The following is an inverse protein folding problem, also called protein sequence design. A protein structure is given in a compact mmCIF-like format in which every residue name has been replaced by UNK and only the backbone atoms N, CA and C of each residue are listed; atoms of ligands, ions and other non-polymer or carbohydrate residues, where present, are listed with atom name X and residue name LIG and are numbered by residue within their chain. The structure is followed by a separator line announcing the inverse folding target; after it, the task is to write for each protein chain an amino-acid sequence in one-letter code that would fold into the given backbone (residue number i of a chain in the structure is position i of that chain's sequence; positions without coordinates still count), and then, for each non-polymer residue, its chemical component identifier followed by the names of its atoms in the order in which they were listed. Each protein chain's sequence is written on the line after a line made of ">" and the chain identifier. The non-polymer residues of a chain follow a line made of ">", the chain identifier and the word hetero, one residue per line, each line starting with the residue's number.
data_IF_415635593441
#
_entry.id   IF_415635593441
#
_cell.length_a   1.000
_cell.length_b   1.000
_cell.length_c   1.000
_cell.angle_alpha   90.00
_cell.angle_beta   90.00
_cell.angle_gamma   90.00
#
_symmetry.space_group_name_H-M   'P 1'
#
loop_
_entity.id
_entity.type
_entity.pdbx_description
1 polymer ?
#
# COMPACT_ATOMS: atom_id res chain seq x y z
N UNK A 1 -12.42 -62.46 66.96
CA UNK A 1 -13.57 -61.68 66.33
C UNK A 1 -12.34 -60.87 65.91
N UNK A 2 -11.90 -60.80 64.48
CA UNK A 2 -11.07 -60.31 63.33
C UNK A 2 -11.54 -60.10 62.00
N UNK A 3 -11.86 -58.52 61.46
CA UNK A 3 -12.58 -58.41 60.80
C UNK A 3 -12.05 -58.72 59.18
N UNK A 4 -12.81 -59.09 58.33
CA UNK A 4 -12.38 -59.00 56.95
C UNK A 4 -12.64 -57.30 56.76
N UNK A 5 -11.82 -56.50 55.48
CA UNK A 5 -11.44 -55.71 55.24
C UNK A 5 -11.37 -55.67 53.83
N UNK A 6 -12.31 -55.51 53.20
CA UNK A 6 -11.82 -55.41 51.49
C UNK A 6 -11.51 -54.48 50.83
N UNK A 7 -10.38 -54.61 50.01
CA UNK A 7 -9.25 -53.99 49.22
C UNK A 7 -9.96 -53.16 48.45
N UNK A 8 -10.35 -51.97 48.45
CA UNK A 8 -10.96 -51.02 46.98
C UNK A 8 -9.54 -50.11 46.99
N UNK A 9 -9.62 -50.48 45.26
CA UNK A 9 -8.32 -49.99 44.54
C UNK A 9 -9.05 -48.38 43.95
N UNK A 10 -7.93 -47.34 44.88
CA UNK A 10 -8.26 -46.42 44.82
C UNK A 10 -7.37 -45.75 43.75
N UNK A 11 -7.67 -45.07 42.40
CA UNK A 11 -6.60 -44.81 41.35
C UNK A 11 -5.64 -43.26 42.32
N UNK A 12 -4.58 -43.49 41.49
CA UNK A 12 -3.96 -41.96 42.21
C UNK A 12 -4.36 -40.71 41.65
N UNK A 13 -4.83 -40.31 42.52
CA UNK A 13 -4.54 -38.57 42.31
C UNK A 13 -3.62 -37.82 41.85
N UNK A 14 -3.26 -37.67 40.63
CA UNK A 14 -2.40 -36.83 39.99
C UNK A 14 -2.64 -35.31 41.05
N UNK A 15 -1.97 -34.92 41.12
CA UNK A 15 -2.37 -33.28 41.91
C UNK A 15 -1.11 -32.58 40.60
N UNK A 16 -2.09 -32.19 39.94
CA UNK A 16 -2.15 -31.35 38.94
C UNK A 16 -1.80 -30.16 39.39
N UNK A 17 -0.63 -29.86 39.96
CA UNK A 17 -0.49 -28.26 40.36
C UNK A 17 -0.66 -27.54 38.65
N UNK A 18 -1.63 -26.88 38.07
CA UNK A 18 -2.39 -26.22 37.23
C UNK A 18 -1.58 -24.81 37.33
N UNK A 19 -0.22 -24.43 36.89
CA UNK A 19 -0.30 -23.67 36.34
C UNK A 19 -0.37 -23.86 34.97
N UNK A 20 -1.38 -22.47 34.97
CA UNK A 20 -2.41 -22.39 33.82
C UNK A 20 -1.39 -21.73 32.69
N UNK A 21 -0.45 -22.57 31.93
CA UNK A 21 -0.36 -22.61 30.63
C UNK A 21 -1.13 -22.44 29.38
N UNK A 22 -1.79 -21.32 29.76
CA UNK A 22 -3.09 -20.89 28.43
C UNK A 22 -2.15 -21.05 26.73
N UNK A 23 -2.26 -22.24 26.75
CA UNK A 23 -2.44 -23.18 25.15
C UNK A 23 -3.06 -22.85 24.53
N UNK A 24 -3.55 -21.54 24.31
CA UNK A 24 -4.72 -21.09 22.92
C UNK A 24 -3.68 -22.06 22.24
N UNK A 25 -4.48 -22.15 21.17
CA UNK A 25 -3.68 -23.03 19.95
C UNK A 25 -2.86 -21.17 19.07
N UNK A 26 -1.72 -21.12 19.19
CA UNK A 26 -1.62 -19.69 18.26
C UNK A 26 -1.56 -20.30 17.26
N UNK A 27 -2.44 -19.66 16.28
CA UNK A 27 -2.16 -19.31 15.05
C UNK A 27 -0.84 -19.40 14.29
N UNK A 28 -0.06 -20.23 13.58
CA UNK A 28 1.08 -20.06 13.00
C UNK A 28 1.65 -18.74 13.05
N UNK A 29 0.64 -18.03 12.16
CA UNK A 29 0.61 -16.57 11.97
C UNK A 29 1.40 -15.39 13.30
N UNK A 30 1.37 -15.99 14.84
CA UNK A 30 1.04 -15.87 16.03
C UNK A 30 3.32 -15.86 16.38
N UNK A 31 3.64 -16.79 15.40
CA UNK A 31 4.82 -17.17 16.30
C UNK A 31 6.44 -15.90 15.90
N UNK A 32 5.71 -15.64 14.55
CA UNK A 32 6.69 -14.08 14.21
C UNK A 32 6.49 -13.09 14.74
N UNK A 33 5.57 -13.15 15.40
CA UNK A 33 4.88 -11.83 16.13
C UNK A 33 5.70 -11.96 17.72
N UNK A 34 6.49 -12.81 18.07
CA UNK A 34 6.59 -12.99 19.61
C UNK A 34 7.75 -12.57 19.88
N UNK A 35 7.53 -11.29 21.04
CA UNK A 35 7.00 -11.80 22.20
C UNK A 35 5.67 -10.71 22.17
N UNK A 36 5.11 -9.77 21.12
CA UNK A 36 4.71 -9.26 20.70
C UNK A 36 2.85 -9.85 21.39
N UNK A 37 1.83 -8.61 22.51
CA UNK A 37 0.91 -9.14 22.24
C UNK A 37 -0.06 -9.33 20.87
N UNK A 38 -1.53 -9.66 21.55
CA UNK A 38 -2.21 -9.94 20.42
C UNK A 38 -3.01 -8.23 19.97
N UNK A 39 -3.13 -7.70 20.77
CA UNK A 39 -3.33 -6.13 20.78
C UNK A 39 -2.05 -5.28 19.76
N UNK A 40 -1.05 -5.37 20.27
CA UNK A 40 -0.07 -4.82 19.80
C UNK A 40 0.23 -5.65 17.68
N UNK A 41 0.20 -7.21 17.86
CA UNK A 41 -0.21 -7.54 16.18
C UNK A 41 -1.18 -7.29 15.83
N UNK A 42 -2.25 -6.42 16.27
CA UNK A 42 -3.41 -6.17 15.25
C UNK A 42 -3.06 -4.68 14.44
N UNK A 43 -2.29 -3.89 15.63
CA UNK A 43 -1.56 -2.48 15.63
C UNK A 43 -0.58 -2.52 14.31
N UNK A 44 0.32 -3.33 14.63
CA UNK A 44 1.24 -3.60 13.62
C UNK A 44 0.69 -3.89 11.93
N UNK A 45 -0.93 -4.95 12.28
CA UNK A 45 -1.37 -5.14 10.86
C UNK A 45 -1.90 -3.88 10.08
N UNK A 46 -2.79 -2.57 11.05
CA UNK A 46 -3.45 -1.79 10.54
C UNK A 46 -2.25 -0.91 10.33
N UNK A 47 -1.02 -0.83 10.72
CA UNK A 47 0.28 0.02 10.03
C UNK A 47 0.60 -0.61 8.90
N UNK A 48 0.51 -1.58 8.85
CA UNK A 48 1.25 -2.71 7.92
C UNK A 48 0.65 -2.08 6.28
N UNK A 49 -1.19 -2.59 6.43
CA UNK A 49 -2.04 -2.08 5.36
C UNK A 49 -1.80 -0.46 5.04
N UNK A 50 -2.13 0.24 6.16
CA UNK A 50 -1.70 2.18 5.70
C UNK A 50 -0.61 2.30 5.00
N UNK A 51 0.66 1.63 5.41
CA UNK A 51 1.91 1.75 4.66
C UNK A 51 1.81 1.17 3.61
N UNK A 52 1.52 0.56 3.17
CA UNK A 52 1.70 -0.41 2.02
C UNK A 52 0.54 0.42 0.83
N UNK A 53 -0.66 0.70 1.48
CA UNK A 53 -1.39 1.95 0.53
C UNK A 53 -0.78 3.07 0.36
N UNK A 54 -0.23 3.88 1.35
CA UNK A 54 1.12 5.07 1.19
C UNK A 54 1.79 4.60 0.11
N UNK A 55 2.69 3.59 0.51
CA UNK A 55 3.67 3.12 -0.57
C UNK A 55 3.45 2.73 -1.98
N UNK A 56 2.28 2.30 -2.14
CA UNK A 56 1.52 2.57 -3.38
C UNK A 56 1.25 3.52 -3.93
N UNK A 57 0.64 4.98 -3.25
CA UNK A 57 0.17 5.67 -3.79
C UNK A 57 1.24 6.79 -4.03
N UNK A 58 2.64 6.74 -3.32
CA UNK A 58 4.02 7.37 -3.67
C UNK A 58 4.55 6.98 -5.18
N UNK A 59 4.18 5.09 -5.36
CA UNK A 59 4.73 5.05 -6.95
C UNK A 59 3.90 5.74 -7.78
N UNK A 60 2.88 5.57 -7.41
CA UNK A 60 1.73 6.44 -8.40
C UNK A 60 1.59 7.54 -8.83
N UNK A 61 2.50 8.61 -7.71
CA UNK A 61 2.67 10.03 -7.93
C UNK A 61 3.74 10.07 -8.66
N UNK A 62 4.42 9.26 -8.53
CA UNK A 62 6.31 9.51 -9.51
C UNK A 62 5.67 9.37 -10.85
N UNK A 63 4.81 7.99 -11.22
CA UNK A 63 4.51 7.53 -12.33
C UNK A 63 3.97 8.77 -13.10
N UNK A 64 2.86 8.85 -12.44
CA UNK A 64 1.88 9.98 -13.29
C UNK A 64 2.89 11.70 -13.31
N UNK A 65 3.71 11.48 -12.55
CA UNK A 65 4.49 12.86 -12.45
C UNK A 65 5.53 12.75 -13.95
N UNK A 66 5.99 11.38 -13.80
CA UNK A 66 7.27 11.43 -15.27
C UNK A 66 6.26 11.53 -16.62
N UNK A 67 4.80 10.99 -16.56
CA UNK A 67 3.95 10.82 -17.84
C UNK A 67 3.74 12.40 -18.01
N UNK A 68 3.19 13.26 -16.86
CA UNK A 68 3.36 14.75 -17.19
C UNK A 68 4.35 15.50 -18.27
N UNK A 69 5.35 15.22 -17.49
CA UNK A 69 6.76 15.29 -17.95
C UNK A 69 6.75 15.01 -19.55
N UNK A 70 6.30 13.67 -19.79
CA UNK A 70 6.47 13.20 -21.20
C UNK A 70 5.54 14.50 -22.11
N UNK A 71 4.29 13.96 -21.32
CA UNK A 71 3.56 14.93 -22.30
C UNK A 71 4.07 16.39 -22.44
N UNK A 72 3.86 16.83 -21.79
CA UNK A 72 4.82 18.54 -22.03
C UNK A 72 6.09 18.68 -22.86
N UNK A 73 6.94 17.40 -23.39
CA UNK A 73 8.05 17.44 -24.03
C UNK A 73 7.27 17.09 -25.47
N UNK A 74 5.72 16.31 -25.45
CA UNK A 74 5.57 16.14 -26.70
C UNK A 74 4.62 17.11 -26.61
N UNK A 75 3.57 18.28 -26.55
CA UNK A 75 3.12 19.24 -26.75
C UNK A 75 4.00 20.29 -27.00
N UNK A 76 5.80 20.67 -26.48
CA UNK A 76 6.63 21.37 -26.82
C UNK A 76 7.03 21.26 -28.15
N UNK A 77 7.32 20.03 -28.71
CA UNK A 77 7.71 19.24 -30.21
C UNK A 77 6.67 19.74 -30.84
N UNK A 78 5.13 19.08 -30.74
CA UNK A 78 4.08 19.65 -32.12
C UNK A 78 3.86 21.22 -32.31
N UNK A 79 4.38 21.96 -30.78
CA UNK A 79 4.49 23.26 -30.66
C UNK A 79 5.46 23.78 -31.89
N UNK A 80 6.34 23.35 -31.80
CA UNK A 80 7.77 24.19 -32.36
C UNK A 80 7.48 23.96 -33.82
N UNK A 81 6.65 22.30 -34.02
CA UNK A 81 6.50 22.22 -36.24
C UNK A 81 5.36 23.36 -36.39
N UNK A 82 4.36 23.73 -35.30
CA UNK A 82 3.51 24.37 -35.61
C UNK A 82 3.66 25.49 -36.03
N UNK A 83 4.31 25.88 -34.86
CA UNK A 83 5.37 27.25 -35.30
C UNK A 83 6.46 27.32 -36.55
N UNK A 84 6.47 26.35 -36.65
CA UNK A 84 7.48 26.26 -38.09
C UNK A 84 6.48 26.31 -39.23
N UNK A 85 5.36 25.87 -39.08
CA UNK A 85 4.52 25.80 -40.23
C UNK A 85 4.20 27.24 -40.54
N UNK A 86 3.84 28.36 -38.96
CA UNK A 86 3.01 29.15 -39.63
C UNK A 86 4.09 30.22 -40.27
N UNK A 87 5.70 29.69 -39.62
CA UNK A 87 6.59 31.18 -40.35
C UNK A 87 6.76 30.61 -41.58
N UNK A 88 6.72 29.51 -41.95
CA UNK A 88 6.47 29.00 -43.44
C UNK A 88 5.61 30.22 -44.34
N UNK A 89 4.16 29.96 -43.44
CA UNK A 89 3.16 30.42 -43.84
C UNK A 89 3.45 31.67 -44.66
N UNK A 90 3.86 32.80 -43.63
CA UNK A 90 4.18 34.11 -44.40
C UNK A 90 4.86 34.28 -45.21
N UNK A 91 5.92 33.37 -45.55
CA UNK A 91 7.15 33.53 -46.68
C UNK A 91 6.07 32.79 -47.75
N UNK A 92 4.85 31.98 -48.19
CA UNK A 92 4.63 31.65 -48.96
C UNK A 92 3.67 32.19 -49.63
N UNK A 93 3.94 32.09 -51.23
CA UNK A 93 2.64 33.13 -52.08
C UNK A 93 1.55 31.82 -52.40
N UNK A 94 1.54 30.58 -51.90
CA UNK A 94 -0.01 29.55 -51.65
C UNK A 94 0.66 28.53 -50.72
N UNK A 95 -0.42 28.93 -49.46
CA UNK A 95 0.26 27.84 -48.19
C UNK A 95 -0.74 26.53 -48.42
N UNK A 96 -1.20 25.95 -49.11
CA UNK A 96 -1.90 24.95 -49.55
C UNK A 96 -1.27 23.52 -48.29
N UNK A 97 -0.52 23.22 -48.61
CA UNK A 97 0.33 22.41 -48.51
C UNK A 97 0.73 22.82 -46.85
N UNK A 98 0.79 23.75 -46.48
CA UNK A 98 1.05 24.62 -45.03
C UNK A 98 -0.29 23.91 -44.49
N UNK A 99 -1.11 25.00 -45.15
CA UNK A 99 -2.79 24.24 -44.32
C UNK A 99 -2.49 23.00 -43.78
N UNK A 100 -2.78 21.77 -45.20
CA UNK A 100 -2.52 20.62 -44.66
C UNK A 100 -1.87 20.22 -43.83
N UNK A 101 -0.78 20.53 -43.45
CA UNK A 101 0.25 20.27 -42.14
C UNK A 101 -0.48 20.74 -40.97
N UNK A 102 -1.03 21.70 -41.19
CA UNK A 102 -1.15 22.24 -39.94
C UNK A 102 -2.47 21.77 -39.56
N UNK A 103 -3.68 20.93 -39.98
CA UNK A 103 -4.57 20.32 -39.82
C UNK A 103 -4.53 18.63 -39.49
N UNK A 104 -3.17 18.38 -39.72
CA UNK A 104 -3.01 16.90 -39.17
C UNK A 104 -2.12 16.97 -38.32
N UNK A 105 -1.54 18.08 -37.69
CA UNK A 105 -0.82 18.26 -36.37
C UNK A 105 -1.76 19.09 -35.40
N UNK A 106 -2.12 19.66 -35.95
CA UNK A 106 -2.89 20.06 -34.60
C UNK A 106 -4.29 19.26 -33.93
N UNK A 107 -5.06 18.28 -34.23
CA UNK A 107 -6.04 17.46 -33.34
C UNK A 107 -4.70 16.86 -32.60
N UNK A 108 -3.52 16.17 -32.88
CA UNK A 108 -2.25 15.81 -31.71
C UNK A 108 -2.08 16.36 -30.75
N UNK A 109 -2.31 18.07 -31.32
CA UNK A 109 -1.61 19.03 -30.14
C UNK A 109 -3.05 19.63 -29.40
N UNK A 110 -3.87 19.34 -29.61
CA UNK A 110 -4.88 19.27 -28.88
C UNK A 110 -5.16 18.44 -27.81
N UNK A 111 -5.01 17.44 -28.65
CA UNK A 111 -5.25 15.74 -27.95
C UNK A 111 -4.37 15.40 -26.40
N UNK A 112 -3.22 16.36 -26.95
CA UNK A 112 -2.23 15.86 -25.76
C UNK A 112 -2.18 17.18 -24.68
N UNK A 113 -2.68 18.13 -25.22
CA UNK A 113 -2.87 19.60 -24.17
C UNK A 113 -4.35 18.63 -22.78
N UNK A 114 -5.01 18.45 -23.34
CA UNK A 114 -6.32 18.08 -23.01
C UNK A 114 -6.06 16.46 -21.95
N UNK A 115 -5.01 15.66 -22.65
CA UNK A 115 -4.65 14.30 -22.20
C UNK A 115 -3.57 15.08 -20.96
N UNK A 116 -2.88 16.35 -20.78
CA UNK A 116 -2.47 16.76 -19.87
C UNK A 116 -2.91 17.33 -18.79
N UNK A 117 -3.98 18.14 -18.62
CA UNK A 117 -4.90 18.77 -18.51
C UNK A 117 -5.57 17.99 -17.10
N UNK A 118 -5.78 16.77 -17.87
CA UNK A 118 -6.24 15.66 -16.86
C UNK A 118 -5.13 15.03 -16.34
N UNK A 119 -4.32 14.59 -16.76
CA UNK A 119 -2.85 14.10 -15.66
C UNK A 119 -2.93 14.90 -14.45
N UNK A 120 -2.74 16.46 -14.63
CA UNK A 120 -2.34 17.04 -13.70
C UNK A 120 -3.20 17.58 -12.32
N UNK A 121 -4.61 17.52 -12.92
CA UNK A 121 -5.77 17.26 -12.32
C UNK A 121 -5.87 15.96 -11.37
N UNK A 122 -5.42 14.49 -11.86
CA UNK A 122 -5.49 13.65 -11.63
C UNK A 122 -4.11 13.66 -10.72
N UNK A 123 -3.10 14.16 -10.77
CA UNK A 123 -2.15 14.29 -9.74
C UNK A 123 -2.18 14.81 -8.90
N UNK A 124 -2.83 15.90 -9.09
CA UNK A 124 -3.20 16.79 -7.56
C UNK A 124 -4.41 16.27 -6.75
N UNK A 125 -5.23 15.23 -6.88
CA UNK A 125 -5.83 14.61 -6.51
C UNK A 125 -5.50 13.52 -5.78
N UNK A 126 -4.61 12.67 -5.79
CA UNK A 126 -3.69 11.62 -5.76
C UNK A 126 -2.52 12.40 -4.57
N UNK A 127 -2.22 13.63 -4.72
CA UNK A 127 -1.44 14.53 -3.70
C UNK A 127 -1.68 15.00 -2.71
N UNK A 128 -2.81 14.81 -2.64
CA UNK A 128 -3.64 15.51 -1.72
C UNK A 128 -3.96 14.46 -0.42
N UNK A 129 -4.55 13.05 -1.23
CA UNK A 129 -4.61 11.72 -0.70
C UNK A 129 -3.77 11.33 0.00
N UNK A 130 -2.69 11.44 -1.06
CA UNK A 130 -0.99 10.93 -0.35
C UNK A 130 -0.88 12.01 0.49
N UNK A 131 -0.89 13.20 1.02
CA UNK A 131 -0.63 13.47 1.91
C UNK A 131 -1.59 13.68 3.67
N UNK A 132 -3.20 13.43 3.14
CA UNK A 132 -4.32 12.82 4.13
C UNK A 132 -3.11 11.63 4.71
N UNK A 133 -2.97 10.31 3.73
CA UNK A 133 -1.98 9.10 4.21
C UNK A 133 -0.87 9.14 4.78
N UNK A 134 -0.12 10.23 4.76
CA UNK A 134 1.13 10.70 5.46
C UNK A 134 0.44 10.86 6.64
N UNK A 135 -0.49 11.54 6.94
CA UNK A 135 -0.62 12.07 8.48
C UNK A 135 -1.01 10.82 9.09
N UNK A 136 -2.23 10.10 8.65
CA UNK A 136 -2.91 8.87 9.32
C UNK A 136 -1.85 8.48 9.68
N UNK A 137 -0.96 8.07 8.97
CA UNK A 137 0.25 6.77 8.97
C UNK A 137 1.40 7.35 10.04
N UNK A 138 1.28 8.59 9.95
CA UNK A 138 2.43 9.34 11.26
C UNK A 138 1.06 8.89 12.37
N UNK A 139 0.12 8.72 12.97
CA UNK A 139 -0.87 8.89 13.85
C UNK A 139 -0.47 7.06 14.39
N UNK A 140 -0.93 6.74 13.07
CA UNK A 140 -0.75 5.20 13.51
C UNK A 140 0.76 4.30 13.85
N UNK A 141 1.32 5.10 13.39
CA UNK A 141 3.41 5.01 13.89
C UNK A 141 3.26 5.36 15.20
N UNK A 142 2.65 6.56 15.57
CA UNK A 142 3.03 6.41 17.22
C UNK A 142 2.20 6.14 18.16
N UNK A 143 0.84 6.03 17.53
CA UNK A 143 -0.34 5.21 19.11
C UNK A 143 0.87 3.52 18.51
N UNK A 144 1.42 2.75 17.70
CA UNK A 144 2.13 1.83 18.02
C UNK A 144 3.05 1.43 18.57
N UNK A 145 4.04 2.84 18.46
CA UNK A 145 5.29 3.07 19.53
C UNK A 145 4.83 2.82 20.88
N UNK A 146 3.94 4.00 21.46
CA UNK A 146 3.71 4.24 22.13
C UNK A 146 2.77 2.63 23.24
N UNK A 147 2.02 2.33 22.38
CA UNK A 147 1.71 0.75 22.90
C UNK A 147 2.77 -0.35 23.21
N UNK A 148 3.55 -0.28 22.34
CA UNK A 148 4.71 -1.33 21.89
C UNK A 148 5.42 -1.47 23.06
N UNK A 149 6.08 0.29 23.13
CA UNK A 149 7.30 0.42 24.61
C UNK A 149 6.47 0.50 25.77
N UNK A 150 4.98 0.51 25.78
CA UNK A 150 4.39 0.32 27.23
C UNK A 150 4.63 -1.20 27.11
N UNK A 151 4.17 -2.18 26.43
CA UNK A 151 4.03 -3.36 26.81
C UNK A 151 5.53 -4.38 26.88
N UNK A 152 6.39 -3.47 26.18
CA UNK A 152 7.72 -4.46 25.87
C UNK A 152 8.20 -5.06 27.60
N UNK A 153 7.83 -6.14 26.94
CA UNK A 153 8.31 -7.26 28.50
C UNK A 153 9.93 -7.35 28.26
N UNK A 154 10.70 -7.10 27.44
CA UNK A 154 11.97 -7.48 27.29
C UNK A 154 12.81 -6.57 27.63
N UNK A 155 12.48 -5.32 28.54
CA UNK A 155 13.72 -4.49 28.86
C UNK A 155 14.08 -3.80 27.85
N UNK A 156 13.94 -3.98 26.44
CA UNK A 156 14.91 -4.18 25.54
C UNK A 156 14.79 -2.22 25.18
N UNK A 157 13.91 -1.56 25.51
CA UNK A 157 13.31 0.24 25.39
C UNK A 157 13.43 0.46 26.39
N UNK A 158 14.31 1.49 26.42
CA UNK A 158 14.72 2.82 27.24
C UNK A 158 13.73 3.74 27.19
N UNK A 159 12.89 4.30 27.87
CA UNK A 159 12.26 5.58 28.11
C UNK A 159 13.17 6.84 27.88
N UNK A 160 12.74 7.36 26.54
CA UNK A 160 13.40 8.90 25.94
C UNK A 160 14.57 8.87 24.83
N UNK A 161 14.57 7.45 24.19
CA UNK A 161 15.66 7.32 23.61
C UNK A 161 14.67 7.54 21.80
N UNK A 162 14.72 7.90 21.16
CA UNK A 162 14.18 8.08 19.53
C UNK A 162 14.65 6.71 19.20
N UNK A 163 13.63 5.41 19.95
CA UNK A 163 13.68 4.25 19.57
C UNK A 163 12.90 3.36 18.03
N UNK A 164 13.36 2.70 16.98
CA UNK A 164 13.22 2.71 15.47
C UNK A 164 12.51 2.02 16.10
N UNK A 165 11.55 1.79 15.86
CA UNK A 165 9.62 0.15 15.92
C UNK A 165 10.60 -1.14 15.58
N UNK A 166 11.41 -0.76 14.39
CA UNK A 166 12.44 -1.99 13.50
C UNK A 166 13.41 -2.46 15.44
N UNK A 167 13.80 -1.82 16.16
CA UNK A 167 14.47 -2.35 17.43
C UNK A 167 13.90 -3.02 18.40
N UNK A 168 12.40 -3.06 18.06
CA UNK A 168 10.80 -3.98 19.10
C UNK A 168 11.19 -5.33 18.24
N UNK A 169 11.74 -6.20 19.85
CA UNK A 169 11.80 -7.81 19.29
C UNK A 169 10.13 -8.14 18.53
N UNK A 170 10.32 -9.14 17.33
CA UNK A 170 9.35 -9.38 16.92
C UNK A 170 8.41 -8.61 16.36
N UNK A 171 8.80 -7.01 15.77
CA UNK A 171 7.95 -6.19 14.98
C UNK A 171 8.55 -6.51 13.75
N UNK A 172 9.85 -6.28 13.13
CA UNK A 172 10.13 -6.39 11.82
C UNK A 172 9.43 -7.53 10.93
N UNK A 173 9.48 -8.72 11.54
CA UNK A 173 9.17 -10.28 10.91
C UNK A 173 7.02 -10.23 10.85
N UNK A 174 6.76 -9.48 12.23
CA UNK A 174 5.60 -9.33 12.38
C UNK A 174 4.95 -8.29 11.23
N UNK A 175 5.62 -6.95 10.94
CA UNK A 175 5.34 -6.20 10.49
C UNK A 175 5.29 -6.81 8.74
N UNK A 176 6.46 -7.26 8.61
CA UNK A 176 6.74 -8.10 6.88
C UNK A 176 5.86 -8.78 6.62
N UNK A 177 5.03 -9.84 7.58
CA UNK A 177 3.93 -10.33 7.27
C UNK A 177 2.80 -9.94 6.87
N UNK A 178 2.31 -9.14 7.24
CA UNK A 178 1.52 -8.39 7.08
C UNK A 178 1.44 -7.43 6.13
N UNK A 179 2.37 -6.83 5.66
CA UNK A 179 3.18 -5.92 4.82
C UNK A 179 2.46 -6.91 3.31
N UNK A 180 3.49 -7.74 3.01
CA UNK A 180 3.83 -8.90 2.43
C UNK A 180 2.33 -9.53 2.12
N UNK A 181 1.12 -9.86 2.76
CA UNK A 181 -0.34 -10.17 2.57
C UNK A 181 -0.66 -9.30 1.71
N UNK A 182 -0.99 -7.39 2.23
CA UNK A 182 -1.41 -6.51 1.71
C UNK A 182 -0.93 -6.10 0.44
N UNK A 183 -0.32 -6.72 -0.30
CA UNK A 183 0.11 -7.05 -1.66
C UNK A 183 -1.11 -8.18 -2.37
N UNK A 184 -0.93 -9.51 -2.14
CA UNK A 184 -1.53 -10.25 -2.07
C UNK A 184 -3.01 -10.19 -2.26
N UNK A 185 -4.07 -9.30 -1.73
CA UNK A 185 -5.40 -8.94 -1.64
C UNK A 185 -5.44 -7.96 -2.79
N UNK A 186 -4.10 -7.23 -2.76
CA UNK A 186 -4.38 -6.06 -3.84
C UNK A 186 -4.30 -6.39 -5.08
N UNK A 187 -3.63 -7.94 -5.51
CA UNK A 187 -3.26 -8.26 -6.95
C UNK A 187 -3.92 -8.54 -7.19
N UNK A 188 -5.58 -9.94 -5.98
CA UNK A 188 -6.73 -10.05 -6.72
C UNK A 188 -7.45 -9.12 -7.31
N UNK A 189 -7.68 -7.72 -7.08
CA UNK A 189 -8.91 -6.98 -7.27
C UNK A 189 -8.60 -6.32 -8.65
N UNK A 190 -7.15 -6.83 -9.27
CA UNK A 190 -7.12 -6.11 -10.71
C UNK A 190 -7.53 -7.33 -12.09
N UNK A 191 -8.12 -8.39 -11.63
CA UNK A 191 -8.36 -9.60 -12.59
C UNK A 191 -9.94 -9.38 -12.48
N UNK A 192 -10.95 -8.44 -13.26
CA UNK A 192 -11.94 -8.50 -13.07
C UNK A 192 -12.92 -7.46 -14.11
N UNK A 193 -12.82 -7.45 -15.31
CA UNK A 193 -13.17 -6.64 -16.40
C UNK A 193 -12.58 -7.58 -17.71
N UNK A 194 -12.88 -8.83 -17.76
CA UNK A 194 -13.08 -9.69 -18.98
C UNK A 194 -14.54 -9.58 -19.60
N UNK A 195 -14.30 -8.82 -20.83
CA UNK A 195 -15.56 -8.33 -21.50
C UNK A 195 -16.79 -9.74 -22.33
N UNK A 196 -17.61 -9.49 -21.97
CA UNK A 196 -18.79 -9.63 -22.41
C UNK A 196 -19.09 -9.75 -23.95
N UNK A 197 -18.70 -10.50 -25.06
CA UNK A 197 -18.68 -9.74 -26.43
C UNK A 197 -20.20 -10.94 -25.92
N UNK A 198 -21.47 -10.44 -26.33
CA UNK A 198 -22.63 -10.91 -26.91
C UNK A 198 -22.01 -11.15 -28.64
N UNK A 199 -22.30 -12.40 -28.72
CA UNK A 199 -22.22 -12.83 -29.94
C UNK A 199 -23.87 -12.67 -30.44
N UNK A 200 -24.23 -11.72 -31.90
CA UNK A 200 -25.39 -11.76 -32.41
C UNK A 200 -25.60 -12.88 -32.99
N UNK A 201 -27.27 -13.55 -32.53
CA UNK A 201 -27.67 -14.90 -33.14
C UNK A 201 -28.86 -14.10 -34.67
N UNK A 202 -28.21 -15.09 -35.17
CA UNK A 202 -29.11 -14.91 -36.96
C UNK A 202 -30.70 -14.60 -36.72
#
# INVERSE_FOLDING_TARGET
>A
MSAEASVSTASPDVAIASGSVFTIPLNPYMADCHPITSKGIKMIGNYADSKHGFDSAKKQLILKKQEIKNQKKGIKALKEQLDSLSNQAKDSPDPKDIEESFYSISPEYFGRLRALEKLEKEWRELSEKYKEMRKVLAVLKSELYDYLVKHDTTGSVAAGSTVDLKSIPGFEKCFKFFYNRSLQRSSQSGHGSGSRQRTPQS
#
